data_IF_799311034988
#
_entry.id   IF_799311034988
#
_cell.length_a   1.000
_cell.length_b   1.000
_cell.length_c   1.000
_cell.angle_alpha   90.00
_cell.angle_beta   90.00
_cell.angle_gamma   90.00
#
_symmetry.space_group_name_H-M   'P 1'
#
loop_
_entity.id
_entity.type
_entity.pdbx_description
1 polymer ?
#
# COMPACT_ATOMS: atom_id res chain seq x y z
N UNK A 1 25.47 9.25 45.96
CA UNK A 1 25.06 10.50 44.97
C UNK A 1 25.57 9.94 43.29
N UNK A 2 27.06 9.31 42.68
CA UNK A 2 27.00 9.13 42.01
C UNK A 2 26.87 8.13 40.63
N UNK A 3 26.38 7.01 41.01
CA UNK A 3 25.40 5.80 39.90
C UNK A 3 24.25 6.22 39.60
N UNK A 4 23.13 7.17 40.56
CA UNK A 4 22.37 7.78 39.75
C UNK A 4 22.62 8.78 38.90
N UNK A 5 23.48 9.75 38.87
CA UNK A 5 24.11 10.62 38.15
C UNK A 5 23.74 9.90 36.73
N UNK A 6 24.90 8.57 36.50
CA UNK A 6 25.30 7.63 35.50
C UNK A 6 24.05 7.22 35.16
N UNK A 7 22.83 6.52 35.93
CA UNK A 7 21.48 6.18 35.28
C UNK A 7 21.09 7.16 34.54
N UNK A 8 20.71 8.40 35.40
CA UNK A 8 20.08 9.27 34.80
C UNK A 8 20.69 9.81 32.93
N UNK A 9 22.66 10.01 33.20
CA UNK A 9 22.77 10.02 32.16
C UNK A 9 22.39 9.14 30.76
N UNK A 10 22.59 7.93 31.33
CA UNK A 10 22.32 6.58 30.28
C UNK A 10 20.69 6.76 29.96
N UNK A 11 19.95 6.82 31.02
CA UNK A 11 18.41 7.10 30.41
C UNK A 11 18.07 8.11 29.61
N UNK A 12 18.75 9.68 29.60
CA UNK A 12 18.78 10.45 28.75
C UNK A 12 19.58 10.61 27.60
N UNK A 13 20.44 9.77 27.53
CA UNK A 13 21.17 9.65 26.45
C UNK A 13 20.45 8.50 25.41
N UNK A 14 19.96 7.49 26.17
CA UNK A 14 18.80 6.52 25.40
C UNK A 14 17.50 7.14 24.94
N UNK A 15 16.84 8.33 25.55
CA UNK A 15 15.62 9.00 25.16
C UNK A 15 15.98 9.81 24.09
N UNK A 16 17.19 10.38 23.83
CA UNK A 16 17.49 11.22 23.22
C UNK A 16 18.16 10.35 21.61
N UNK A 17 18.62 9.14 21.85
CA UNK A 17 19.03 8.73 21.10
C UNK A 17 18.16 7.58 20.13
N UNK A 18 17.03 7.34 21.16
CA UNK A 18 15.89 6.94 21.06
C UNK A 18 14.70 8.03 20.35
N UNK A 19 14.57 9.23 20.69
CA UNK A 19 13.77 10.09 19.87
C UNK A 19 14.56 10.69 18.55
N UNK A 20 15.62 10.67 18.32
CA UNK A 20 16.45 11.09 17.21
C UNK A 20 16.16 9.62 16.00
N UNK A 21 16.45 8.81 16.70
CA UNK A 21 16.40 7.34 15.91
C UNK A 21 15.14 7.51 15.43
N UNK A 22 13.78 7.99 16.19
CA UNK A 22 12.40 7.77 15.47
C UNK A 22 12.67 8.89 14.53
N UNK A 23 12.74 10.03 14.74
CA UNK A 23 12.93 11.49 13.86
C UNK A 23 13.44 11.10 12.11
N UNK A 24 14.95 10.39 12.66
CA UNK A 24 15.50 9.97 11.61
C UNK A 24 14.66 8.85 10.56
N UNK A 25 13.98 7.97 11.02
CA UNK A 25 13.58 6.92 10.51
C UNK A 25 11.82 7.23 9.62
N UNK A 26 11.59 8.87 10.69
CA UNK A 26 10.66 8.86 10.12
C UNK A 26 10.68 9.54 8.81
N UNK A 27 12.18 10.20 8.58
CA UNK A 27 12.46 11.29 7.85
C UNK A 27 12.56 10.16 6.28
N UNK A 28 13.42 9.33 6.66
CA UNK A 28 13.96 8.07 5.86
C UNK A 28 12.49 7.40 5.17
N UNK A 29 11.76 7.07 6.22
CA UNK A 29 10.57 6.41 5.15
C UNK A 29 9.96 7.74 4.53
N UNK A 30 9.92 8.77 4.96
CA UNK A 30 9.25 9.86 3.72
C UNK A 30 10.11 9.76 3.03
N UNK A 31 11.61 9.73 2.97
CA UNK A 31 12.03 10.03 1.59
C UNK A 31 11.69 8.94 0.67
N UNK A 32 11.91 7.60 1.44
CA UNK A 32 11.37 6.46 0.52
C UNK A 32 9.98 6.08 -0.05
N UNK A 33 9.22 6.89 1.02
CA UNK A 33 7.58 7.37 0.43
C UNK A 33 7.37 8.33 -1.04
N UNK A 34 8.86 9.16 -0.70
CA UNK A 34 8.75 10.34 -1.76
C UNK A 34 9.75 9.79 -2.93
N UNK A 35 10.57 8.91 -2.98
CA UNK A 35 11.29 8.05 -4.16
C UNK A 35 10.45 7.38 -4.70
N UNK A 36 9.21 6.72 -3.97
CA UNK A 36 8.35 5.81 -4.42
C UNK A 36 7.26 6.42 -5.62
N UNK A 37 7.12 7.48 -4.94
CA UNK A 37 5.91 8.68 -5.42
C UNK A 37 6.33 9.03 -7.01
N UNK A 38 7.60 9.72 -6.92
CA UNK A 38 8.84 9.89 -8.27
C UNK A 38 8.81 8.66 -9.05
N UNK A 39 8.84 7.63 -8.77
CA UNK A 39 9.20 6.65 -9.96
C UNK A 39 7.65 5.47 -10.25
N UNK A 40 6.48 6.11 -9.18
CA UNK A 40 5.55 5.66 -9.61
C UNK A 40 5.13 6.67 -10.88
N UNK A 41 4.55 6.43 -12.04
CA UNK A 41 4.55 6.85 -13.58
C UNK A 41 3.09 7.98 -13.98
N UNK A 42 2.11 7.93 -12.43
CA UNK A 42 0.81 8.25 -12.73
C UNK A 42 0.48 8.71 -11.19
N UNK A 43 0.42 9.86 -10.93
CA UNK A 43 -0.52 10.59 -10.17
C UNK A 43 -1.50 10.33 -10.23
N UNK A 44 -2.46 10.06 -8.94
CA UNK A 44 -3.71 10.01 -8.60
C UNK A 44 -4.87 10.34 -9.89
N UNK A 45 -5.41 9.85 -10.49
CA UNK A 45 -6.02 10.29 -11.32
C UNK A 45 -7.36 11.52 -10.30
N UNK A 46 -7.28 12.67 -10.75
CA UNK A 46 -8.03 14.01 -10.02
C UNK A 46 -9.21 13.23 -10.07
N UNK A 47 -9.84 13.45 -8.78
CA UNK A 47 -11.16 12.47 -8.24
C UNK A 47 -12.35 13.86 -9.57
N UNK A 48 -12.86 13.09 -9.92
CA UNK A 48 -13.98 13.55 -11.13
C UNK A 48 -15.39 14.23 -10.26
N UNK A 49 -15.65 15.82 -10.20
CA UNK A 49 -16.68 15.95 -9.48
C UNK A 49 -18.19 15.15 -9.78
N UNK A 50 -18.86 14.99 -8.83
CA UNK A 50 -20.22 14.01 -8.66
C UNK A 50 -20.89 14.41 -9.93
N UNK A 51 -21.45 15.51 -10.64
CA UNK A 51 -21.95 15.31 -11.98
C UNK A 51 -21.38 14.55 -12.91
N UNK A 52 -19.75 15.20 -12.90
CA UNK A 52 -19.67 14.31 -14.28
C UNK A 52 -18.67 13.17 -13.98
N UNK A 53 -18.32 12.63 -12.86
CA UNK A 53 -18.81 11.06 -12.91
C UNK A 53 -20.12 10.51 -12.69
N UNK A 54 -21.03 10.95 -12.39
CA UNK A 54 -22.21 10.51 -12.53
C UNK A 54 -23.12 10.35 -14.38
N UNK A 55 -22.26 11.78 -15.44
CA UNK A 55 -22.56 11.33 -16.32
C UNK A 55 -21.36 9.98 -17.05
N UNK A 56 -20.42 10.28 -16.55
CA UNK A 56 -19.56 9.18 -17.25
C UNK A 56 -19.78 7.78 -17.17
N UNK A 57 -20.22 7.64 -15.60
CA UNK A 57 -20.49 6.26 -15.16
C UNK A 57 -22.11 5.92 -14.31
N UNK A 58 -22.91 6.42 -15.79
CA UNK A 58 -24.33 5.90 -15.08
C UNK A 58 -24.87 4.86 -14.28
N UNK A 59 -24.62 4.05 -14.49
CA UNK A 59 -24.35 2.65 -13.70
C UNK A 59 -24.03 2.94 -12.22
N UNK A 60 -24.84 3.06 -11.23
CA UNK A 60 -24.69 3.29 -9.72
C UNK A 60 -23.77 1.74 -9.30
N UNK A 61 -23.73 0.63 -9.55
CA UNK A 61 -22.93 -0.69 -9.33
C UNK A 61 -21.35 -0.26 -10.16
N UNK A 62 -21.26 0.27 -11.29
CA UNK A 62 -19.92 0.67 -11.52
C UNK A 62 -19.51 2.09 -10.81
N UNK A 63 -20.46 2.92 -10.57
CA UNK A 63 -19.87 3.93 -9.67
C UNK A 63 -19.03 3.54 -8.18
N UNK A 64 -19.83 2.55 -7.43
CA UNK A 64 -19.59 1.48 -6.22
C UNK A 64 -17.98 1.37 -6.26
N UNK A 65 -18.13 0.16 -7.64
CA UNK A 65 -17.21 -0.45 -8.14
C UNK A 65 -15.73 0.67 -7.90
N UNK A 66 -15.84 1.65 -8.60
CA UNK A 66 -15.05 3.14 -8.87
C UNK A 66 -14.62 3.37 -7.56
N UNK A 67 -15.53 3.84 -6.82
CA UNK A 67 -15.23 4.31 -5.42
C UNK A 67 -14.80 3.53 -4.60
N UNK A 68 -14.81 1.88 -4.10
CA UNK A 68 -14.53 1.18 -3.86
C UNK A 68 -12.59 0.86 -4.02
N UNK A 69 -12.32 0.93 -5.79
CA UNK A 69 -10.72 0.92 -5.74
C UNK A 69 -10.45 2.61 -5.47
N UNK A 70 -10.81 3.39 -5.83
CA UNK A 70 -10.23 4.43 -4.95
C UNK A 70 -10.10 4.87 -3.49
N UNK A 71 -11.25 4.00 -2.83
CA UNK A 71 -10.80 4.41 -1.32
C UNK A 71 -9.88 3.04 -0.87
N UNK A 72 -9.76 1.51 -2.06
CA UNK A 72 -8.96 0.55 -1.31
C UNK A 72 -7.03 0.85 -1.94
N UNK A 73 -7.27 1.95 -2.59
CA UNK A 73 -5.70 2.19 -3.22
C UNK A 73 -5.03 3.24 -2.36
N UNK A 74 -6.04 3.85 -1.99
CA UNK A 74 -5.55 5.06 -0.72
C UNK A 74 -4.87 4.18 0.53
N UNK A 75 -5.87 3.39 0.98
CA UNK A 75 -5.76 2.52 2.37
C UNK A 75 -4.39 1.95 1.91
N UNK A 76 -4.48 0.92 0.84
CA UNK A 76 -2.70 0.32 0.14
C UNK A 76 -2.05 0.96 0.27
N UNK A 77 -2.00 2.82 -0.28
CA UNK A 77 -1.11 3.41 0.12
C UNK A 77 -0.49 3.64 1.54
N UNK A 78 -1.47 3.92 2.18
CA UNK A 78 -1.25 4.40 3.92
C UNK A 78 -0.23 3.10 4.17
N UNK A 79 -0.73 2.05 3.88
CA UNK A 79 -0.12 0.52 4.44
C UNK A 79 0.64 0.78 4.00
N UNK A 80 1.29 0.88 2.85
CA UNK A 80 2.62 0.57 1.77
C UNK A 80 3.35 1.74 2.58
N UNK A 81 3.20 3.26 3.13
CA UNK A 81 4.16 3.65 4.01
C UNK A 81 4.37 2.94 5.49
N UNK A 82 3.42 2.53 5.89
CA UNK A 82 3.56 2.01 7.01
C UNK A 82 4.96 0.91 6.88
N UNK A 83 4.51 0.06 5.92
CA UNK A 83 5.57 -0.88 5.79
C UNK A 83 7.14 -0.74 5.53
N UNK A 84 7.08 0.57 4.72
CA UNK A 84 8.57 0.88 4.70
C UNK A 84 8.67 1.22 6.19
N UNK A 85 8.27 1.74 7.04
CA UNK A 85 8.49 1.80 8.58
C UNK A 85 8.85 0.52 9.08
N UNK A 86 8.05 -0.39 8.66
CA UNK A 86 8.98 -1.81 9.09
C UNK A 86 9.83 -2.23 8.83
N UNK A 87 10.11 -1.74 7.34
CA UNK A 87 11.28 -2.31 6.33
C UNK A 87 12.85 -1.88 7.68
N UNK A 88 12.58 -0.52 7.66
CA UNK A 88 13.33 -0.10 8.25
C UNK A 88 13.68 -0.16 9.85
N UNK A 89 12.67 -0.50 10.34
CA UNK A 89 12.94 -1.44 11.86
C UNK A 89 13.77 -2.86 11.26
N UNK A 90 13.35 -3.57 10.29
CA UNK A 90 13.91 -4.98 10.05
C UNK A 90 15.38 -4.71 9.95
N UNK A 91 15.96 -3.17 9.06
CA UNK A 91 17.16 -3.03 8.89
C UNK A 91 18.02 -3.12 10.01
N UNK A 92 17.49 -2.46 11.05
CA UNK A 92 18.00 -2.17 12.27
C UNK A 92 18.12 -3.33 13.17
N UNK A 93 17.30 -4.21 13.37
CA UNK A 93 16.94 -5.42 13.48
C UNK A 93 18.25 -6.17 13.31
N UNK A 94 18.49 -6.30 12.13
CA UNK A 94 19.61 -7.17 10.96
C UNK A 94 20.80 -6.53 11.99
N UNK A 95 20.90 -5.40 12.18
CA UNK A 95 22.54 -4.65 12.21
C UNK A 95 22.52 -4.25 14.37
N UNK A 96 21.17 -4.73 14.92
CA UNK A 96 21.83 -4.22 16.15
C UNK A 96 20.96 -5.53 17.13
N UNK A 97 20.24 -6.39 16.63
CA UNK A 97 20.04 -7.62 17.12
C UNK A 97 18.21 -7.63 18.25
N UNK A 98 17.94 -6.48 18.62
CA UNK A 98 17.42 -6.17 19.40
C UNK A 98 15.91 -5.37 18.86
N UNK A 99 15.17 -5.54 17.84
CA UNK A 99 14.16 -4.64 17.58
C UNK A 99 12.85 -5.29 16.89
N UNK A 100 11.52 -5.30 17.97
CA UNK A 100 10.76 -5.90 16.86
C UNK A 100 9.91 -5.33 15.84
N UNK A 101 9.68 -6.24 15.16
CA UNK A 101 8.86 -5.76 13.78
C UNK A 101 7.73 -6.34 13.79
N UNK A 102 6.60 -5.73 14.14
CA UNK A 102 5.21 -6.24 13.66
C UNK A 102 4.88 -6.14 12.50
N UNK A 103 4.33 -7.44 11.73
CA UNK A 103 3.76 -6.78 10.57
C UNK A 103 2.40 -7.68 10.28
N UNK A 104 1.96 -8.45 11.12
CA UNK A 104 0.50 -9.34 11.67
C UNK A 104 -0.70 -8.59 10.88
N UNK A 105 -0.61 -7.59 12.14
CA UNK A 105 -2.20 -6.58 11.46
C UNK A 105 -2.27 -5.87 10.03
N UNK A 106 -1.04 -5.23 10.14
CA UNK A 106 -1.13 -4.63 8.77
C UNK A 106 -1.12 -5.33 7.31
N UNK A 107 -0.60 -6.44 7.18
CA UNK A 107 -0.85 -7.65 6.27
C UNK A 107 -2.20 -8.09 6.38
N UNK A 108 -2.70 -8.06 7.40
CA UNK A 108 -4.44 -8.39 7.71
C UNK A 108 -5.21 -7.47 7.01
N UNK A 109 -4.70 -6.28 7.45
CA UNK A 109 -5.66 -5.22 6.94
C UNK A 109 -5.42 -4.87 5.43
N UNK A 110 -3.98 -5.13 5.17
CA UNK A 110 -3.73 -5.36 3.33
C UNK A 110 -4.70 -6.40 2.28
N UNK A 111 -4.55 -7.63 3.27
CA UNK A 111 -5.46 -8.83 2.69
C UNK A 111 -6.95 -8.72 2.95
N UNK A 112 -7.26 -7.88 3.67
CA UNK A 112 -9.06 -7.60 3.91
C UNK A 112 -9.20 -6.82 2.53
N UNK A 113 -8.14 -5.92 2.43
CA UNK A 113 -8.81 -4.64 1.56
C UNK A 113 -8.57 -5.44 -0.02
N UNK A 114 -7.92 -6.25 -0.25
CA UNK A 114 -7.46 -6.93 -1.54
C UNK A 114 -8.46 -7.83 -1.81
N UNK A 115 -8.96 -8.42 -0.86
CA UNK A 115 -10.61 -9.45 -0.68
C UNK A 115 -11.43 -8.66 -1.05
N UNK A 116 -11.55 -7.53 -0.25
CA UNK A 116 -13.14 -7.00 -0.14
C UNK A 116 -12.85 -5.83 -2.10
N UNK A 117 -11.71 -5.57 -2.63
CA UNK A 117 -11.38 -5.39 -3.81
C UNK A 117 -11.84 -6.27 -4.67
N UNK A 118 -11.47 -7.70 -5.20
CA UNK A 118 -11.76 -9.13 -5.53
C UNK A 118 -13.17 -9.02 -5.12
N UNK A 119 -13.78 -8.82 -4.31
CA UNK A 119 -15.13 -9.14 -3.96
C UNK A 119 -16.02 -8.29 -5.05
N UNK A 120 -15.91 -7.37 -4.55
CA UNK A 120 -16.32 -6.05 -5.50
C UNK A 120 -16.08 -6.05 -7.11
N UNK A 121 -15.36 -6.99 -7.60
CA UNK A 121 -15.40 -6.90 -8.91
C UNK A 121 -16.05 -7.96 -9.54
N UNK A 122 -16.55 -8.64 -8.97
CA UNK A 122 -18.15 -9.66 -9.46
C UNK A 122 -19.00 -8.65 -9.56
N UNK A 123 -19.57 -7.54 -8.72
CA UNK A 123 -20.31 -6.61 -9.43
C UNK A 123 -20.26 -5.76 -10.71
N UNK A 124 -19.16 -6.24 -11.14
CA UNK A 124 -18.88 -5.72 -12.34
C UNK A 124 -19.69 -6.29 -13.93
N UNK A 125 -20.50 -5.49 -14.52
CA UNK A 125 -21.08 -5.93 -15.70
C UNK A 125 -19.86 -6.24 -16.54
N UNK A 126 -20.87 -7.50 -17.66
CA UNK A 126 -19.32 -8.16 -18.44
C UNK A 126 -18.72 -7.30 -19.42
N UNK A 127 -19.53 -6.65 -19.95
CA UNK A 127 -18.79 -5.34 -21.03
C UNK A 127 -17.79 -4.55 -20.40
N UNK A 128 -17.92 -4.01 -19.55
CA UNK A 128 -16.82 -3.42 -18.83
C UNK A 128 -16.19 -4.28 -18.36
N UNK A 129 -15.94 -5.96 -17.67
CA UNK A 129 -14.94 -6.76 -17.41
C UNK A 129 -14.03 -6.92 -18.90
N UNK A 130 -14.83 -7.26 -19.93
CA UNK A 130 -14.29 -7.37 -21.25
C UNK A 130 -13.38 -6.20 -21.58
N UNK A 131 -13.80 -4.99 -21.61
CA UNK A 131 -13.13 -3.78 -21.66
C UNK A 131 -11.86 -4.37 -21.10
N UNK A 132 -12.37 -4.15 -19.65
CA UNK A 132 -10.79 -4.05 -18.13
C UNK A 132 -9.68 -5.04 -19.24
N UNK A 133 -10.27 -6.09 -19.21
CA UNK A 133 -9.24 -7.22 -19.80
C UNK A 133 -8.69 -7.27 -21.13
N UNK A 134 -9.45 -6.42 -22.41
CA UNK A 134 -8.58 -5.99 -23.39
C UNK A 134 -7.42 -4.78 -22.97
N UNK A 135 -6.97 -4.39 -21.84
CA UNK A 135 -6.14 -3.16 -21.21
C UNK A 135 -5.52 -4.33 -20.34
N UNK A 136 -5.30 -5.38 -20.20
CA UNK A 136 -5.20 -6.24 -18.98
C UNK A 136 -5.18 -6.09 -17.59
N UNK A 137 -6.07 -5.29 -17.38
CA UNK A 137 -6.75 -5.08 -16.42
C UNK A 137 -8.37 -5.69 -15.37
N UNK A 138 -7.57 -6.61 -15.54
CA UNK A 138 -8.52 -8.04 -14.97
C UNK A 138 -7.70 -8.09 -13.40
N UNK A 139 -8.95 -8.78 -12.77
CA UNK A 139 -8.80 -9.18 -10.82
C UNK A 139 -7.23 -9.67 -11.04
N UNK A 140 -6.72 -11.20 -11.98
CA UNK A 140 -5.93 -11.30 -11.57
C UNK A 140 -4.61 -10.87 -11.49
N UNK A 141 -4.24 -9.68 -11.91
CA UNK A 141 -2.91 -9.30 -10.76
C UNK A 141 -2.89 -9.19 -9.60
N UNK A 142 -4.41 -8.78 -8.99
CA UNK A 142 -4.49 -8.55 -7.04
C UNK A 142 -4.94 -9.81 -6.77
N UNK A 143 -5.21 -10.84 -7.21
CA UNK A 143 -5.65 -11.98 -7.05
C UNK A 143 -3.87 -12.73 -6.57
N UNK A 144 -3.21 -12.56 -7.66
CA UNK A 144 -1.75 -13.07 -7.65
C UNK A 144 -1.19 -12.17 -6.32
N UNK A 145 -1.31 -11.05 -6.15
CA UNK A 145 -0.76 -10.25 -5.07
C UNK A 145 -1.19 -11.13 -3.61
N UNK A 146 -2.50 -11.27 -3.76
CA UNK A 146 -3.28 -11.71 -2.05
C UNK A 146 -2.73 -13.27 -2.20
N UNK A 147 -2.54 -13.88 -2.92
CA UNK A 147 -1.80 -15.42 -2.72
C UNK A 147 -1.06 -15.54 -2.12
N UNK A 148 -0.03 -14.66 -2.76
CA UNK A 148 1.75 -14.37 -2.68
C UNK A 148 1.84 -13.90 -0.64
N UNK A 149 0.93 -12.95 -0.35
CA UNK A 149 0.26 -12.25 0.75
C UNK A 149 0.00 -13.74 1.60
N UNK A 150 -0.67 -14.62 1.57
CA UNK A 150 -1.28 -15.83 2.22
C UNK A 150 0.03 -16.49 3.01
N UNK A 151 0.79 -16.76 1.44
CA UNK A 151 1.45 -17.71 1.41
C UNK A 151 2.82 -17.29 2.56
N UNK A 152 3.51 -15.78 2.26
CA UNK A 152 3.95 -15.22 3.56
C UNK A 152 3.55 -15.15 4.74
N UNK A 153 2.16 -15.08 5.00
CA UNK A 153 1.77 -15.56 6.47
C UNK A 153 2.34 -16.73 7.18
N UNK A 154 2.33 -17.83 5.61
CA UNK A 154 2.26 -19.24 6.85
C UNK A 154 3.68 -19.17 7.24
N UNK A 155 4.70 -18.44 6.79
CA UNK A 155 6.38 -18.69 7.30
C UNK A 155 6.19 -17.80 8.37
N UNK A 156 6.15 -18.53 9.52
CA UNK A 156 6.05 -17.92 10.96
C UNK A 156 7.33 -17.02 11.71
N UNK A 157 8.59 -17.86 10.88
CA UNK A 157 10.15 -17.22 11.44
C UNK A 157 10.60 -16.18 10.21
N UNK A 158 9.74 -15.92 9.22
CA UNK A 158 10.60 -14.98 7.90
C UNK A 158 9.41 -13.75 7.80
N UNK A 159 8.14 -14.11 7.97
CA UNK A 159 7.02 -12.93 7.55
C UNK A 159 7.77 -11.21 7.86
N UNK A 160 8.23 -11.43 9.18
CA UNK A 160 8.71 -10.05 9.75
C UNK A 160 10.68 -9.71 8.89
N UNK A 161 11.18 -10.61 8.09
CA UNK A 161 12.21 -10.14 7.68
C UNK A 161 12.29 -9.08 6.69
N UNK A 162 13.64 -8.66 6.24
CA UNK A 162 13.66 -7.24 5.46
C UNK A 162 12.83 -7.44 4.29
N UNK A 163 13.71 -8.69 3.43
CA UNK A 163 13.02 -9.39 2.98
C UNK A 163 11.61 -9.54 2.05
N UNK A 164 11.62 -10.24 2.99
CA UNK A 164 9.73 -10.20 2.67
C UNK A 164 8.28 -9.06 2.97
N UNK A 165 8.69 -7.88 3.85
CA UNK A 165 8.49 -6.52 4.23
C UNK A 165 8.85 -5.69 2.51
N UNK A 166 10.24 -6.00 1.68
CA UNK A 166 10.02 -5.58 0.78
C UNK A 166 9.62 -5.98 -0.29
N UNK A 167 9.23 -7.17 -0.48
CA UNK A 167 8.52 -8.16 -1.52
C UNK A 167 7.16 -7.49 -1.30
N UNK A 168 6.52 -7.58 0.12
CA UNK A 168 5.11 -7.25 0.28
C UNK A 168 5.19 -5.83 -0.13
N UNK A 169 6.16 -4.84 0.33
CA UNK A 169 5.61 -3.70 -0.55
C UNK A 169 5.70 -3.47 -2.20
N UNK A 170 6.21 -4.18 -2.37
CA UNK A 170 6.17 -4.17 -3.99
C UNK A 170 4.94 -4.82 -4.79
N UNK A 171 4.82 -5.97 -3.87
CA UNK A 171 3.32 -6.42 -4.77
C UNK A 171 2.19 -5.52 -4.10
N UNK A 172 2.20 -5.12 -2.60
CA UNK A 172 0.66 -3.77 -2.67
C UNK A 172 1.07 -2.60 -3.93
N UNK A 173 2.54 -2.19 -3.75
CA UNK A 173 2.40 -1.34 -5.11
C UNK A 173 2.23 -1.71 -6.05
N UNK A 174 2.61 -2.95 -6.62
CA UNK A 174 1.59 -3.41 -8.14
C UNK A 174 0.61 -3.43 -7.93
N UNK A 175 -0.76 -3.61 -7.18
CA UNK A 175 -1.73 -3.58 -6.73
C UNK A 175 -2.43 -2.19 -7.33
N UNK A 176 -2.09 -1.07 -6.36
CA UNK A 176 -2.02 -0.15 -6.32
C UNK A 176 -1.82 0.51 -7.51
N UNK A 177 -1.20 0.40 -8.61
CA UNK A 177 -0.92 0.70 -10.01
C UNK A 177 -1.96 0.17 -10.22
N UNK A 178 -2.18 -1.11 -10.38
CA UNK A 178 -3.24 -2.04 -10.98
C UNK A 178 -4.12 -0.88 -10.94
N UNK A 179 -4.83 -0.65 -9.77
CA UNK A 179 -6.43 -0.31 -9.49
C UNK A 179 -6.67 0.95 -9.97
N UNK A 180 -5.45 2.03 -9.80
CA UNK A 180 -5.26 3.24 -10.30
C UNK A 180 -5.47 3.36 -12.10
N UNK A 181 -4.89 1.95 -12.57
CA UNK A 181 -4.98 1.73 -14.11
C UNK A 181 -6.54 1.60 -14.38
N UNK A 182 -7.19 0.43 -13.14
CA UNK A 182 -8.59 0.47 -13.44
C UNK A 182 -9.59 1.73 -13.34
N UNK A 183 -9.60 2.64 -12.49
CA UNK A 183 -10.03 4.05 -12.33
C UNK A 183 -9.47 4.84 -13.58
N UNK A 184 -8.51 5.06 -13.93
CA UNK A 184 -8.33 6.23 -14.79
C UNK A 184 -8.92 5.59 -16.18
N UNK A 185 -8.80 4.14 -16.60
CA UNK A 185 -9.34 3.69 -18.12
C UNK A 185 -11.35 3.90 -17.58
N UNK A 186 -11.45 3.66 -16.73
CA UNK A 186 -13.40 3.62 -16.49
C UNK A 186 -13.72 5.13 -16.52
N UNK A 187 -12.93 6.36 -16.01
CA UNK A 187 -13.36 7.32 -15.53
C UNK A 187 -12.37 8.14 -16.63
N UNK A 188 -11.69 7.91 -17.78
CA UNK A 188 -11.35 8.41 -18.90
C UNK A 188 -12.60 8.90 -19.84
N UNK A 189 -13.67 8.00 -20.22
CA UNK A 189 -14.50 7.86 -20.71
C UNK A 189 -14.09 7.37 -22.12
N UNK A 190 -14.85 7.35 -23.31
CA UNK A 190 -14.20 7.20 -24.48
C UNK A 190 -13.80 8.44 -25.67
N UNK A 191 -13.73 9.69 -24.41
CA UNK A 191 -13.45 11.27 -25.28
C UNK A 191 -12.05 11.45 -24.99
N UNK A 192 -10.94 10.45 -25.24
CA UNK A 192 -9.54 10.75 -25.56
C UNK A 192 -9.04 10.52 -26.85
N UNK A 193 -9.21 11.86 -28.07
CA UNK A 193 -8.80 11.65 -28.51
C UNK A 193 -7.39 11.56 -28.95
N UNK A 194 -6.55 11.08 -27.77
CA UNK A 194 -5.08 11.22 -28.00
C UNK A 194 -4.55 10.23 -27.79
N UNK A 195 -4.72 8.76 -27.92
CA UNK A 195 -4.12 7.68 -27.87
C UNK A 195 -3.62 7.36 -29.38
#
# INVERSE_FOLDING_TARGET
MQPFLYLAILIVGFSINFAWDRTVRRRRAKELADTRREARPRALPVALDDDERARRLPEPRLRGFVELSRATFIELDALINHFDLLLLRARDRARFGVVTVDAERPRANAMQLLEGWIDGWRDVDEQTRERLHGFALGPGTVVGVLERERERVRYEFRRDTEQVLFETITDLDRAVIHMQGVVGLLEAGDDNPYR
#
